data_IF_056517924227
#
_entry.id   IF_056517924227
#
_cell.length_a   1.000
_cell.length_b   1.000
_cell.length_c   1.000
_cell.angle_alpha   90.00
_cell.angle_beta   90.00
_cell.angle_gamma   90.00
#
_symmetry.space_group_name_H-M   'P 1'
#
loop_
_entity.id
_entity.type
_entity.pdbx_description
1 polymer ?
#
# COMPACT_ATOMS: atom_id res chain seq x y z
N UNK A 1 -23.86 -44.91 -46.86
CA UNK A 1 -23.93 -44.54 -47.92
C UNK A 1 -22.85 -43.41 -48.60
N UNK A 2 -22.07 -43.53 -49.14
CA UNK A 2 -21.87 -43.44 -50.45
C UNK A 2 -21.16 -42.07 -51.25
N UNK A 3 -19.92 -41.50 -51.55
CA UNK A 3 -18.81 -41.50 -52.40
C UNK A 3 -18.35 -40.33 -53.02
N UNK A 4 -16.93 -40.71 -52.89
CA UNK A 4 -16.29 -40.80 -54.03
C UNK A 4 -15.91 -39.51 -54.64
N UNK A 5 -14.98 -38.41 -55.18
CA UNK A 5 -14.04 -39.32 -55.59
C UNK A 5 -13.55 -38.02 -56.42
N UNK A 6 -11.67 -38.29 -56.67
CA UNK A 6 -11.29 -38.20 -57.87
C UNK A 6 -10.56 -36.74 -58.56
N UNK A 7 -9.73 -36.46 -58.25
CA UNK A 7 -8.54 -36.37 -58.86
C UNK A 7 -8.14 -35.50 -60.45
N UNK A 8 -7.26 -34.81 -60.55
CA UNK A 8 -6.20 -35.20 -61.53
C UNK A 8 -4.84 -33.78 -61.59
N UNK A 9 -4.23 -34.12 -61.28
CA UNK A 9 -2.98 -34.37 -62.50
C UNK A 9 -2.98 -33.74 -63.68
N UNK A 10 -1.84 -33.14 -63.50
CA UNK A 10 -0.65 -32.97 -65.27
C UNK A 10 -0.53 -31.31 -64.99
N UNK A 11 0.71 -30.79 -65.35
CA UNK A 11 1.77 -31.67 -65.85
C UNK A 11 3.08 -30.32 -65.90
N UNK A 12 3.92 -30.53 -65.51
CA UNK A 12 5.56 -29.99 -66.08
C UNK A 12 5.21 -28.72 -67.44
N UNK A 13 6.29 -27.94 -66.62
CA UNK A 13 7.13 -27.19 -68.17
C UNK A 13 7.94 -26.87 -67.38
N UNK A 14 9.42 -27.29 -67.57
CA UNK A 14 10.44 -26.86 -67.58
C UNK A 14 10.96 -25.40 -68.26
N UNK A 15 11.96 -24.55 -68.00
CA UNK A 15 12.74 -23.69 -68.49
C UNK A 15 13.50 -22.67 -67.90
N UNK A 16 14.62 -22.68 -67.94
CA UNK A 16 15.95 -21.95 -68.76
C UNK A 16 15.93 -20.64 -66.82
N UNK A 17 17.14 -20.58 -66.52
CA UNK A 17 18.17 -20.02 -66.43
C UNK A 17 19.02 -19.40 -67.53
N UNK A 18 19.72 -18.19 -67.27
CA UNK A 18 20.98 -18.07 -67.32
C UNK A 18 21.39 -16.92 -66.20
N UNK A 19 22.64 -16.27 -66.10
CA UNK A 19 23.26 -16.42 -64.89
C UNK A 19 23.95 -14.90 -65.29
N UNK A 20 24.62 -14.68 -63.70
CA UNK A 20 25.26 -13.64 -63.41
C UNK A 20 23.93 -12.28 -62.84
N UNK A 21 24.60 -11.79 -61.70
CA UNK A 21 26.24 -11.17 -61.33
C UNK A 21 25.81 -11.10 -59.56
N UNK A 22 27.42 -11.36 -59.11
CA UNK A 22 27.87 -10.77 -58.26
C UNK A 22 28.14 -9.17 -57.83
N UNK A 23 27.37 -8.84 -56.30
CA UNK A 23 28.54 -7.85 -55.69
C UNK A 23 27.93 -7.56 -54.59
N UNK A 24 28.15 -8.19 -53.77
CA UNK A 24 28.95 -7.74 -52.63
C UNK A 24 28.64 -6.57 -51.73
N UNK A 25 28.68 -7.02 -50.43
CA UNK A 25 29.23 -6.12 -49.54
C UNK A 25 28.14 -5.78 -48.27
N UNK A 26 28.34 -6.22 -47.36
CA UNK A 26 28.41 -5.25 -46.07
C UNK A 26 26.88 -5.01 -45.77
N UNK A 27 26.43 -5.84 -44.68
CA UNK A 27 24.90 -5.33 -44.28
C UNK A 27 24.36 -6.27 -43.06
N UNK A 28 25.59 -7.25 -42.01
CA UNK A 28 25.76 -8.07 -41.40
C UNK A 28 25.59 -7.56 -40.27
N UNK A 29 25.57 -6.17 -39.76
CA UNK A 29 25.78 -5.31 -38.07
C UNK A 29 24.56 -4.80 -37.76
N UNK A 30 23.52 -4.62 -38.59
CA UNK A 30 22.40 -3.80 -38.64
C UNK A 30 21.64 -4.55 -36.90
N UNK A 31 21.09 -5.67 -36.94
CA UNK A 31 20.32 -6.37 -36.32
C UNK A 31 20.93 -6.17 -34.96
N UNK A 32 22.13 -6.03 -34.60
CA UNK A 32 22.36 -5.96 -32.84
C UNK A 32 22.52 -4.61 -32.63
N UNK A 33 22.23 -3.46 -33.24
CA UNK A 33 22.01 -2.23 -32.90
C UNK A 33 20.69 -2.17 -32.85
N UNK A 34 19.68 -2.53 -33.25
CA UNK A 34 18.07 -2.22 -32.93
C UNK A 34 17.58 -3.44 -31.32
N UNK A 35 18.63 -4.41 -31.12
CA UNK A 35 18.34 -5.16 -29.98
C UNK A 35 19.02 -4.52 -29.08
N UNK A 36 20.13 -3.90 -29.03
CA UNK A 36 20.95 -2.77 -28.01
C UNK A 36 19.84 -2.02 -27.35
N UNK A 37 19.93 -1.06 -28.49
CA UNK A 37 18.83 0.03 -28.23
C UNK A 37 17.43 -0.74 -27.34
N UNK A 38 16.69 -1.59 -28.22
CA UNK A 38 15.37 -1.22 -26.93
C UNK A 38 16.12 -2.19 -25.70
N UNK A 39 16.78 -3.18 -25.88
CA UNK A 39 17.62 -3.30 -24.23
C UNK A 39 17.89 -2.14 -23.15
N UNK A 40 18.51 -1.25 -23.69
CA UNK A 40 18.59 0.03 -23.43
C UNK A 40 17.53 0.66 -22.60
N UNK A 41 16.32 1.00 -23.72
CA UNK A 41 15.56 1.39 -23.12
C UNK A 41 14.52 1.22 -21.82
N UNK A 42 14.64 -0.30 -22.50
CA UNK A 42 13.78 -1.25 -21.25
C UNK A 42 14.35 -1.28 -19.94
N UNK A 43 15.79 -1.04 -19.90
CA UNK A 43 16.36 -0.83 -18.54
C UNK A 43 16.35 0.60 -17.87
N UNK A 44 16.17 1.54 -18.69
CA UNK A 44 16.11 2.94 -18.12
C UNK A 44 14.66 2.90 -18.28
N UNK A 45 13.58 2.36 -18.87
CA UNK A 45 11.93 2.34 -18.22
C UNK A 45 12.14 1.53 -17.18
N UNK A 46 12.79 0.57 -16.63
CA UNK A 46 12.85 -0.44 -15.69
C UNK A 46 13.20 0.06 -14.55
N UNK A 47 14.50 1.53 -14.56
CA UNK A 47 15.62 1.78 -13.73
C UNK A 47 14.25 3.29 -12.78
N UNK A 48 13.34 3.63 -14.05
CA UNK A 48 12.54 4.95 -13.95
C UNK A 48 11.20 4.92 -13.03
N UNK A 49 11.07 3.28 -13.56
CA UNK A 49 9.86 2.68 -12.72
C UNK A 49 10.35 2.07 -11.46
N UNK A 50 11.05 1.58 -10.71
CA UNK A 50 12.01 0.75 -9.58
C UNK A 50 12.30 2.36 -9.46
N UNK A 51 12.44 3.83 -9.14
CA UNK A 51 12.39 4.96 -8.77
C UNK A 51 11.32 5.82 -8.45
N UNK A 52 10.17 5.09 -8.97
CA UNK A 52 8.92 5.32 -8.17
C UNK A 52 8.52 4.48 -7.07
N UNK A 53 9.22 4.11 -5.82
CA UNK A 53 9.55 3.58 -4.66
C UNK A 53 8.70 4.90 -4.02
N UNK A 54 7.87 4.28 -3.28
CA UNK A 54 7.46 4.88 -1.66
C UNK A 54 7.26 6.44 -1.26
N UNK A 55 6.49 7.55 -1.87
CA UNK A 55 6.52 8.82 -1.96
C UNK A 55 5.69 8.56 0.01
N UNK A 56 6.97 8.98 0.60
CA UNK A 56 6.80 8.90 1.82
C UNK A 56 5.75 9.72 2.59
N UNK A 57 4.86 9.65 3.46
CA UNK A 57 3.65 10.80 3.82
C UNK A 57 4.03 12.21 3.23
N UNK A 58 3.33 13.01 2.80
CA UNK A 58 4.19 14.77 2.96
C UNK A 58 3.44 15.34 3.71
N UNK A 59 2.41 14.14 4.42
CA UNK A 59 1.78 15.12 5.38
C UNK A 59 2.38 15.67 7.00
N UNK A 60 3.04 16.45 7.13
CA UNK A 60 3.99 16.83 7.95
C UNK A 60 2.85 16.35 9.53
N UNK A 61 1.83 16.33 9.39
CA UNK A 61 0.93 15.69 11.08
C UNK A 61 1.16 14.22 11.19
N UNK A 62 1.22 13.40 9.81
CA UNK A 62 1.82 12.11 10.00
C UNK A 62 3.32 11.85 10.53
N UNK A 63 3.84 12.69 9.80
CA UNK A 63 5.43 12.49 9.85
C UNK A 63 5.72 12.47 11.91
N UNK A 64 5.07 13.49 12.45
CA UNK A 64 4.87 13.99 13.69
C UNK A 64 4.29 12.83 14.60
N UNK A 65 3.36 12.35 14.42
CA UNK A 65 2.65 11.26 14.96
C UNK A 65 3.38 10.03 14.87
N UNK A 66 4.16 9.41 13.71
CA UNK A 66 5.03 8.41 13.03
C UNK A 66 6.48 8.46 14.10
N UNK A 67 6.89 10.04 13.98
CA UNK A 67 8.21 9.89 15.10
C UNK A 67 7.97 10.47 16.19
N UNK A 68 6.41 10.45 16.96
CA UNK A 68 6.39 10.69 18.34
C UNK A 68 6.02 9.58 18.98
N UNK A 69 5.44 8.65 18.08
CA UNK A 69 4.31 7.02 18.71
C UNK A 69 5.24 5.92 18.16
N UNK A 70 6.29 6.06 17.72
CA UNK A 70 6.46 4.98 16.71
C UNK A 70 7.85 4.24 17.39
N UNK A 71 7.48 3.52 18.70
CA UNK A 71 8.48 2.77 19.30
C UNK A 71 9.29 2.18 18.33
N UNK A 72 9.77 2.38 17.36
CA UNK A 72 10.81 1.70 16.73
C UNK A 72 10.27 1.52 15.13
N UNK A 73 9.03 1.63 15.27
CA UNK A 73 8.64 0.75 13.95
C UNK A 73 8.40 1.76 12.79
N UNK A 74 8.46 1.05 11.30
CA UNK A 74 7.69 1.96 10.24
C UNK A 74 6.54 2.24 9.78
N UNK A 75 6.08 3.48 9.24
CA UNK A 75 5.09 3.37 8.65
C UNK A 75 4.93 2.88 7.09
N UNK A 76 4.02 2.28 6.66
CA UNK A 76 3.77 1.65 5.59
C UNK A 76 2.51 2.52 5.41
N UNK A 77 2.61 2.98 4.26
CA UNK A 77 1.66 3.59 3.00
C UNK A 77 0.36 2.59 2.48
N UNK A 78 -0.80 2.16 2.25
CA UNK A 78 -1.32 1.77 1.51
C UNK A 78 -2.92 2.70 1.13
N UNK A 79 -2.66 2.45 -0.31
CA UNK A 79 -3.41 3.40 -0.91
C UNK A 79 -4.48 2.16 -1.42
N UNK A 80 -5.89 2.64 -1.04
CA UNK A 80 -6.39 2.33 -1.92
C UNK A 80 -7.38 2.94 -2.89
N UNK A 81 -8.57 2.88 -3.21
CA UNK A 81 -9.15 3.22 -4.25
C UNK A 81 -9.81 5.00 -3.83
N UNK A 82 -9.91 4.63 -2.31
CA UNK A 82 -10.90 6.14 -2.02
C UNK A 82 -9.93 6.47 -0.55
N UNK A 83 -9.77 5.37 0.10
CA UNK A 83 -8.74 5.91 1.97
C UNK A 83 -7.11 5.64 1.63
N UNK A 84 -6.30 6.51 2.15
CA UNK A 84 -4.78 6.09 1.92
C UNK A 84 -4.51 5.25 3.87
N UNK A 85 -4.22 4.66 4.04
CA UNK A 85 -3.68 3.80 5.56
C UNK A 85 -2.26 4.07 5.69
N UNK A 86 -2.11 5.00 6.87
CA UNK A 86 -0.39 5.23 7.33
C UNK A 86 -0.43 4.06 8.42
N UNK A 87 0.03 2.50 7.84
CA UNK A 87 -0.28 1.51 8.55
C UNK A 87 1.41 1.46 9.34
N UNK A 88 1.14 1.65 10.80
CA UNK A 88 2.32 1.32 11.66
C UNK A 88 2.60 0.07 12.24
N UNK A 89 4.06 -0.45 11.39
CA UNK A 89 4.72 -1.58 11.45
C UNK A 89 4.77 -1.78 13.11
N UNK A 90 4.79 -0.72 14.04
CA UNK A 90 5.33 -0.95 15.56
C UNK A 90 4.34 -1.92 15.74
N UNK A 91 4.88 -3.33 17.08
CA UNK A 91 4.23 -3.74 17.81
C UNK A 91 3.13 -2.89 18.81
N UNK A 92 2.03 -2.97 19.42
CA UNK A 92 1.11 -2.52 20.33
C UNK A 92 1.67 -2.71 21.44
N UNK A 93 1.87 -2.21 22.44
CA UNK A 93 2.49 -2.47 23.88
C UNK A 93 1.41 -3.79 24.59
N UNK A 94 1.74 -3.85 25.52
CA UNK A 94 1.55 -5.48 25.99
C UNK A 94 2.16 -5.38 27.06
N UNK A 95 1.49 -6.05 28.06
CA UNK A 95 1.82 -6.43 29.39
C UNK A 95 3.49 -7.15 29.72
N UNK A 96 3.82 -7.44 28.60
CA UNK A 96 5.29 -8.34 28.81
C UNK A 96 6.04 -7.33 28.11
N UNK A 97 5.78 -6.62 27.16
CA UNK A 97 6.21 -5.30 26.44
C UNK A 97 5.26 -3.96 26.82
N UNK A 98 5.61 -2.93 27.86
CA UNK A 98 4.69 -2.07 28.50
C UNK A 98 4.95 -0.70 27.70
N UNK A 99 4.81 0.30 27.51
CA UNK A 99 4.99 1.48 27.03
C UNK A 99 6.12 1.65 27.54
N UNK A 100 7.30 2.40 27.46
CA UNK A 100 8.05 2.87 28.32
C UNK A 100 7.91 4.55 29.54
N UNK A 101 7.16 5.15 28.06
CA UNK A 101 6.48 6.72 28.99
C UNK A 101 5.44 6.70 29.29
N UNK A 102 4.53 5.31 29.60
CA UNK A 102 3.66 5.09 30.34
C UNK A 102 2.21 5.73 30.04
N UNK A 103 2.36 6.45 28.72
CA UNK A 103 1.35 6.55 27.90
C UNK A 103 0.40 5.59 27.71
N UNK A 104 -0.92 6.08 27.62
CA UNK A 104 -1.99 4.99 26.65
C UNK A 104 -1.80 5.59 25.56
N UNK A 105 -2.23 4.15 24.52
CA UNK A 105 -2.13 4.67 22.82
C UNK A 105 -3.31 4.19 22.34
N UNK A 106 -3.76 5.49 21.50
CA UNK A 106 -5.24 5.54 20.87
C UNK A 106 -4.70 5.38 19.45
N UNK A 107 -5.45 3.41 19.44
CA UNK A 107 -5.25 2.79 18.29
C UNK A 107 -6.83 2.81 16.97
N UNK A 108 -6.17 3.76 16.12
CA UNK A 108 -7.19 3.49 15.03
C UNK A 108 -6.82 2.59 13.93
N UNK A 109 -8.23 1.63 13.83
CA UNK A 109 -8.36 0.22 12.94
C UNK A 109 -8.51 1.15 11.97
N UNK A 110 -7.95 0.74 10.41
CA UNK A 110 -8.57 1.41 8.79
C UNK A 110 -8.21 0.34 8.20
N UNK A 111 -8.95 0.59 7.01
CA UNK A 111 -8.87 -0.49 5.57
C UNK A 111 -9.00 0.43 4.42
N UNK A 112 -7.78 -0.27 3.55
CA UNK A 112 -7.81 0.68 2.20
C UNK A 112 -9.41 1.02 1.42
N UNK A 113 -10.52 0.16 2.07
CA UNK A 113 -11.89 0.64 1.34
C UNK A 113 -12.72 0.73 2.20
N UNK A 114 -12.53 1.71 3.16
CA UNK A 114 -13.32 2.04 4.02
C UNK A 114 -13.66 3.63 4.16
N UNK A 115 -15.23 3.48 3.61
CA UNK A 115 -15.66 4.83 3.28
C UNK A 115 -16.13 6.00 4.41
N UNK A 116 -15.92 5.33 5.68
CA UNK A 116 -16.47 5.86 7.12
C UNK A 116 -14.89 6.68 7.60
N UNK A 117 -13.68 5.90 6.91
CA UNK A 117 -12.28 6.14 7.29
C UNK A 117 -11.77 7.62 6.40
N UNK A 118 -12.51 7.27 5.06
CA UNK A 118 -12.18 8.53 3.85
C UNK A 118 -12.63 9.74 4.99
N UNK A 119 -13.50 9.15 4.57
CA UNK A 119 -14.80 11.14 5.30
C UNK A 119 -14.14 11.07 6.66
N UNK A 120 -13.40 10.72 7.94
CA UNK A 120 -12.50 11.18 8.64
C UNK A 120 -10.66 11.32 8.15
N UNK A 121 -10.11 11.06 7.09
CA UNK A 121 -8.68 11.52 7.05
C UNK A 121 -8.91 12.97 6.92
N UNK A 122 -9.35 14.14 6.46
CA UNK A 122 -8.89 14.77 6.82
C UNK A 122 -8.71 15.74 7.59
N UNK A 123 -9.51 15.12 9.10
CA UNK A 123 -9.30 15.44 10.37
C UNK A 123 -8.66 14.73 11.39
N UNK A 124 -8.73 13.20 11.24
CA UNK A 124 -7.96 12.18 12.45
C UNK A 124 -7.02 12.73 12.63
N UNK A 125 -6.14 12.67 11.68
CA UNK A 125 -4.10 12.51 11.91
C UNK A 125 -4.41 14.20 13.05
N UNK A 126 -4.65 15.37 12.34
CA UNK A 126 -4.85 16.40 12.88
C UNK A 126 -5.35 16.45 14.05
N UNK A 127 -6.40 15.89 14.60
CA UNK A 127 -7.20 16.17 15.38
C UNK A 127 -6.07 15.61 16.38
N UNK A 128 -5.80 14.12 16.28
CA UNK A 128 -5.48 13.28 17.03
C UNK A 128 -3.82 13.73 17.54
N UNK A 129 -3.07 14.35 17.06
CA UNK A 129 -1.94 15.21 16.78
C UNK A 129 -1.79 16.23 18.05
N UNK A 130 -3.03 16.78 18.58
CA UNK A 130 -3.18 17.65 19.22
C UNK A 130 -3.23 16.93 20.80
N UNK A 131 -3.32 15.86 21.30
CA UNK A 131 -3.44 14.90 22.09
C UNK A 131 -2.22 14.20 22.26
N UNK A 132 -0.76 14.20 21.46
CA UNK A 132 0.37 13.85 21.65
C UNK A 132 1.18 13.60 23.11
N UNK A 133 0.81 14.65 23.72
CA UNK A 133 1.21 14.87 25.60
C UNK A 133 0.52 13.65 26.10
N UNK A 134 -0.35 13.69 26.17
CA UNK A 134 -1.57 12.84 26.60
C UNK A 134 -1.62 11.40 26.39
N UNK A 135 -1.54 11.06 25.35
CA UNK A 135 -1.64 10.06 24.32
C UNK A 135 -0.85 9.55 23.09
N UNK A 136 -0.01 8.04 23.07
CA UNK A 136 -0.26 8.11 21.36
C UNK A 136 -1.10 7.54 20.95
N UNK A 137 -0.47 8.36 19.20
CA UNK A 137 -1.34 7.76 17.58
C UNK A 137 -1.28 6.82 17.17
N UNK A 138 -1.86 5.76 16.89
CA UNK A 138 -1.14 4.65 16.21
C UNK A 138 -2.11 3.98 15.39
N UNK A 139 -1.71 4.40 13.69
CA UNK A 139 -3.22 3.53 12.68
C UNK A 139 -2.51 2.35 12.28
N UNK A 140 -3.51 1.53 12.19
CA UNK A 140 -3.49 -0.11 12.16
C UNK A 140 -4.39 -0.63 10.86
N UNK A 141 -3.59 -1.04 9.53
CA UNK A 141 -4.72 -2.02 9.30
C UNK A 141 -5.05 -2.60 9.44
N UNK A 142 -6.27 -3.15 9.24
CA UNK A 142 -7.02 -4.25 9.46
C UNK A 142 -6.80 -5.38 8.08
N UNK A 143 -6.20 -4.98 6.77
CA UNK A 143 -5.97 -5.63 5.96
C UNK A 143 -4.47 -6.56 6.33
N UNK A 144 -3.66 -5.79 7.24
CA UNK A 144 -2.13 -6.22 7.42
C UNK A 144 -1.81 -6.53 8.20
N UNK A 145 -2.92 -6.26 9.60
CA UNK A 145 -2.29 -6.85 11.01
C UNK A 145 -3.51 -7.45 11.50
N UNK A 146 -3.89 -8.73 10.99
CA UNK A 146 -4.78 -9.25 11.95
C UNK A 146 -4.45 -9.88 13.02
N UNK A 147 -3.03 -9.71 14.03
CA UNK A 147 -3.04 -10.28 14.98
C UNK A 147 -3.74 -8.82 16.07
N UNK A 148 -3.13 -7.55 15.77
CA UNK A 148 -4.10 -6.47 16.19
C UNK A 148 -5.71 -6.55 16.29
N UNK A 149 -6.00 -6.70 14.78
CA UNK A 149 -7.44 -6.72 14.94
C UNK A 149 -8.23 -8.33 15.64
N UNK A 150 -7.43 -9.33 15.77
CA UNK A 150 -8.15 -10.65 16.28
C UNK A 150 -8.00 -9.63 18.09
N UNK A 151 -6.76 -9.57 18.19
CA UNK A 151 -6.29 -9.34 20.22
C UNK A 151 -7.29 -8.19 20.44
N UNK A 152 -7.78 -7.40 19.87
CA UNK A 152 -8.86 -6.35 20.07
C UNK A 152 -10.32 -6.25 19.71
N UNK A 153 -10.62 -7.89 18.41
CA UNK A 153 -12.39 -8.40 18.58
C UNK A 153 -12.27 -7.13 17.30
N UNK A 154 -11.81 -6.25 16.75
CA UNK A 154 -12.63 -5.28 15.53
C UNK A 154 -13.38 -6.15 14.65
N UNK A 155 -13.91 -5.45 14.22
CA UNK A 155 -15.39 -6.09 13.19
C UNK A 155 -15.67 -5.32 12.23
N UNK A 156 -15.14 -4.22 12.56
CA UNK A 156 -15.57 -3.22 11.30
C UNK A 156 -14.39 -1.89 11.34
N UNK A 157 -14.60 -0.97 10.42
CA UNK A 157 -13.53 0.39 10.63
C UNK A 157 -14.99 1.31 9.89
N UNK A 158 -14.16 2.66 10.88
CA UNK A 158 -12.99 3.01 11.46
C UNK A 158 -13.70 2.40 13.21
N UNK A 159 -12.71 1.89 13.49
CA UNK A 159 -12.81 1.52 14.79
C UNK A 159 -11.26 2.06 15.94
N UNK A 160 -11.62 2.92 17.11
CA UNK A 160 -10.46 3.67 17.77
C UNK A 160 -11.16 2.66 18.98
N UNK A 161 -9.58 2.35 19.52
CA UNK A 161 -9.45 1.74 20.49
C UNK A 161 -8.33 2.53 21.20
N UNK A 162 -8.59 3.02 22.69
CA UNK A 162 -7.90 3.56 23.53
C UNK A 162 -7.20 2.31 24.43
N UNK A 163 -6.14 2.07 24.30
CA UNK A 163 -5.06 0.77 25.46
C UNK A 163 -4.22 1.40 26.55
N UNK A 164 -4.17 1.35 27.35
CA UNK A 164 -3.54 1.40 28.57
C UNK A 164 -1.81 1.33 28.12
N UNK A 165 -0.55 1.65 28.87
CA UNK A 165 0.97 1.32 28.46
C UNK A 165 0.45 -0.25 28.52
N UNK A 166 -0.04 -1.20 29.10
CA UNK A 166 0.28 -2.92 28.62
C UNK A 166 -0.41 -3.01 28.23
N UNK A 167 -1.25 -2.47 27.33
CA UNK A 167 -2.12 -2.90 25.77
C UNK A 167 -4.02 -3.48 26.61
N UNK A 168 -3.84 -3.64 27.76
CA UNK A 168 -5.62 -3.86 27.86
C UNK A 168 -6.00 -2.54 27.76
N UNK A 169 -7.49 -2.50 26.43
CA UNK A 169 -8.56 -1.65 26.55
C UNK A 169 -8.84 -0.96 27.28
N UNK A 170 -8.76 0.04 27.43
CA UNK A 170 -9.53 1.06 28.50
C UNK A 170 -11.48 1.94 27.95
N UNK A 171 -10.78 2.19 26.70
CA UNK A 171 -12.47 2.39 25.97
C UNK A 171 -12.22 2.32 24.58
N UNK A 172 -13.35 2.18 23.90
CA UNK A 172 -13.59 2.33 22.60
C UNK A 172 -14.95 3.21 21.45
N UNK A 173 -14.28 3.39 20.69
CA UNK A 173 -14.92 4.33 19.67
C UNK A 173 -15.34 3.72 18.66
N UNK A 174 -16.52 4.42 17.12
CA UNK A 174 -16.18 4.50 16.01
C UNK A 174 -16.51 5.34 15.04
N UNK A 175 -16.63 5.63 14.40
CA UNK A 175 -17.03 6.66 13.47
C UNK A 175 -17.56 8.05 13.58
N UNK A 176 -16.80 9.05 13.41
CA UNK A 176 -17.31 10.66 13.91
C UNK A 176 -17.47 11.01 12.80
N UNK A 177 -18.59 12.15 12.77
CA UNK A 177 -18.97 12.31 12.01
C UNK A 177 -18.26 13.97 11.43
N UNK A 178 -17.42 14.71 12.95
CA UNK A 178 -16.61 15.73 12.30
C UNK A 178 -15.44 15.83 13.23
N UNK A 179 -14.64 16.84 12.95
CA UNK A 179 -13.43 16.95 13.78
C UNK A 179 -13.66 17.40 15.29
N UNK A 180 -14.86 18.20 15.64
CA UNK A 180 -15.58 18.52 17.43
C UNK A 180 -15.80 17.14 17.80
N UNK A 181 -16.78 16.22 17.62
CA UNK A 181 -17.17 15.42 17.87
C UNK A 181 -15.92 13.92 18.11
N UNK A 182 -14.90 14.09 16.88
CA UNK A 182 -14.07 12.87 17.44
C UNK A 182 -12.67 13.62 18.31
N UNK A 183 -12.59 15.26 18.57
CA UNK A 183 -11.80 15.77 19.69
C UNK A 183 -12.72 15.20 20.97
N UNK A 184 -13.95 15.52 21.21
CA UNK A 184 -15.21 15.08 22.31
C UNK A 184 -14.89 13.18 22.62
N UNK A 185 -14.61 12.91 21.64
CA UNK A 185 -14.57 11.14 21.70
C UNK A 185 -12.94 10.48 22.36
N UNK A 186 -12.22 11.23 21.67
CA UNK A 186 -10.30 10.98 22.38
C UNK A 186 -10.67 11.96 23.75
N UNK A 187 -11.16 12.84 24.50
CA UNK A 187 -11.43 13.51 25.25
C UNK A 187 -12.04 12.34 26.66
N UNK A 188 -13.32 11.98 26.33
CA UNK A 188 -13.77 10.97 26.75
C UNK A 188 -13.18 9.90 27.05
N UNK A 189 -12.55 9.49 25.93
CA UNK A 189 -12.04 7.81 26.50
C UNK A 189 -10.90 8.11 27.24
N UNK A 190 -9.96 9.02 27.14
CA UNK A 190 -9.10 9.52 28.28
C UNK A 190 -8.97 9.67 29.68
N UNK A 191 -10.56 10.39 29.67
CA UNK A 191 -11.07 10.42 31.21
C UNK A 191 -11.12 9.06 32.03
N UNK A 192 -11.50 8.04 31.13
CA UNK A 192 -11.82 6.64 31.29
C UNK A 192 -10.45 6.30 31.79
N UNK A 193 -8.89 6.57 31.29
CA UNK A 193 -8.13 5.71 31.93
C UNK A 193 -7.61 6.96 32.66
N UNK A 194 -8.02 7.66 33.35
CA UNK A 194 -7.35 8.41 34.31
C UNK A 194 -7.38 7.99 35.64
#
# INVERSE_FOLDING_TARGET
>A
MSKQSQSNAGSQSARRRPPGDQKSGSARWQPFLLIGGVVAIALVAFLLVSTRGSSAPSDPSILALASANAGGGEIKVLTGSKHTVYHSTAPLPTSAAPRADGRPTLVWFSGTFCEFCEQMEPFAHPTAAKFTDRAAFVEKSVDDDRNAVAQYGVRGTPTFVLIDARGREISRFSFQSTEQAFSAAIESALSRGS
#
